data_IF_727777886130
#
_entry.id   IF_727777886130
#
_cell.length_a   1.000
_cell.length_b   1.000
_cell.length_c   1.000
_cell.angle_alpha   90.00
_cell.angle_beta   90.00
_cell.angle_gamma   90.00
#
_symmetry.space_group_name_H-M   'P 1'
#
loop_
_entity.id
_entity.type
_entity.pdbx_description
1 polymer ?
#
# COMPACT_ATOMS: atom_id res chain seq x y z
N UNK A 1 3.99 9.24 -74.17
CA UNK A 1 5.13 10.04 -72.84
C UNK A 1 4.16 10.26 -71.63
N UNK A 2 4.38 9.34 -70.65
CA UNK A 2 5.25 9.14 -69.63
C UNK A 2 3.97 10.43 -68.37
N UNK A 3 3.66 9.75 -67.12
CA UNK A 3 3.93 8.25 -66.32
C UNK A 3 2.75 8.16 -65.39
N UNK A 4 2.34 7.11 -64.91
CA UNK A 4 1.73 6.60 -63.82
C UNK A 4 2.54 6.32 -63.04
N UNK A 5 2.15 7.42 -61.58
CA UNK A 5 2.41 7.17 -60.48
C UNK A 5 1.46 6.73 -59.47
N UNK A 6 1.44 5.50 -59.46
CA UNK A 6 0.75 4.36 -58.05
C UNK A 6 1.51 4.96 -56.83
N UNK A 7 1.11 5.59 -55.96
CA UNK A 7 1.40 5.57 -54.51
C UNK A 7 0.70 4.52 -53.53
N UNK A 8 1.77 3.51 -53.40
CA UNK A 8 1.16 2.42 -52.43
C UNK A 8 1.54 3.39 -50.85
N UNK A 9 0.72 3.80 -49.64
CA UNK A 9 1.16 3.73 -48.81
C UNK A 9 0.92 2.06 -48.16
N UNK A 10 1.98 1.70 -47.63
CA UNK A 10 2.35 0.62 -46.67
C UNK A 10 1.34 0.91 -45.28
N UNK A 11 0.14 0.55 -45.18
CA UNK A 11 -0.28 0.94 -43.48
C UNK A 11 0.62 -0.52 -42.64
N UNK A 12 1.72 -0.29 -42.40
CA UNK A 12 2.20 -1.26 -41.28
C UNK A 12 1.52 -1.05 -39.69
N UNK A 13 0.78 -1.42 -39.93
CA UNK A 13 -0.01 -2.11 -38.36
C UNK A 13 1.32 -2.18 -37.27
N UNK A 14 1.50 -1.40 -36.74
CA UNK A 14 2.38 -1.57 -35.54
C UNK A 14 1.73 -2.62 -34.33
N UNK A 15 1.69 -3.46 -34.54
CA UNK A 15 1.22 -4.27 -33.29
C UNK A 15 3.01 -4.20 -31.98
N UNK A 16 2.36 -2.74 -31.60
CA UNK A 16 2.76 -2.35 -30.42
C UNK A 16 1.48 -3.39 -29.19
N UNK A 17 1.80 -4.26 -28.76
CA UNK A 17 1.47 -5.31 -27.89
C UNK A 17 1.81 -4.23 -26.67
N UNK A 18 0.79 -3.49 -26.26
CA UNK A 18 0.98 -2.73 -24.82
C UNK A 18 0.99 -3.51 -23.40
N UNK A 19 1.95 -3.97 -23.30
CA UNK A 19 1.96 -4.66 -22.29
C UNK A 19 2.39 -3.56 -21.15
N UNK A 20 1.01 -3.33 -20.44
CA UNK A 20 0.30 -2.03 -19.12
C UNK A 20 1.74 -1.95 -18.85
N UNK A 21 1.54 -0.63 -18.85
CA UNK A 21 3.14 0.24 -17.44
C UNK A 21 3.01 -0.21 -16.42
N UNK A 22 4.00 -0.81 -16.48
CA UNK A 22 4.93 -2.29 -14.78
C UNK A 22 5.58 -0.40 -14.26
N UNK A 23 4.96 0.25 -13.12
CA UNK A 23 5.68 0.95 -12.27
C UNK A 23 6.18 0.33 -10.95
N UNK A 24 7.60 0.59 -11.00
CA UNK A 24 8.22 0.23 -9.39
C UNK A 24 8.51 1.74 -8.57
N UNK A 25 8.24 1.95 -7.20
CA UNK A 25 8.51 2.72 -6.76
C UNK A 25 9.05 2.10 -5.05
N UNK A 26 9.53 2.83 -4.45
CA UNK A 26 9.88 2.74 -3.07
C UNK A 26 9.87 3.91 -2.07
N UNK A 27 8.85 3.38 -0.69
CA UNK A 27 8.53 4.35 0.41
C UNK A 27 8.97 3.54 1.51
N UNK A 28 8.39 4.49 2.49
CA UNK A 28 8.97 4.14 4.08
C UNK A 28 8.04 2.62 4.22
N UNK A 29 6.95 2.72 3.27
CA UNK A 29 6.31 1.20 3.82
C UNK A 29 6.85 -0.05 2.89
N UNK A 30 8.20 -0.07 2.25
CA UNK A 30 8.35 -1.00 1.48
C UNK A 30 8.71 -0.42 0.12
N UNK A 31 8.68 -2.07 -0.76
CA UNK A 31 9.06 -1.75 -2.49
C UNK A 31 7.32 -2.12 -3.16
N UNK A 32 7.27 -1.23 -3.78
CA UNK A 32 5.81 -1.77 -4.49
C UNK A 32 6.16 -1.91 -6.11
N UNK A 33 5.10 -2.50 -6.94
CA UNK A 33 5.33 -3.28 -8.26
C UNK A 33 3.76 -3.27 -8.36
N UNK A 34 3.48 -1.88 -9.38
CA UNK A 34 2.23 -1.72 -9.87
C UNK A 34 1.97 -2.21 -11.73
N UNK A 35 1.03 -2.89 -11.85
CA UNK A 35 1.04 -2.99 -13.23
C UNK A 35 -0.71 -2.62 -13.46
N UNK A 36 -1.21 -1.84 -14.28
CA UNK A 36 -1.85 -1.31 -14.97
C UNK A 36 -3.01 -1.86 -16.28
N UNK A 37 -4.47 -1.68 -15.73
CA UNK A 37 -4.87 -1.87 -17.40
C UNK A 37 -4.10 -0.43 -18.51
N UNK A 38 -4.84 -0.97 -19.80
CA UNK A 38 -4.35 0.32 -20.95
C UNK A 38 -5.02 1.61 -20.34
N UNK A 39 -5.95 1.47 -19.64
CA UNK A 39 -7.12 2.34 -19.42
C UNK A 39 -6.60 3.38 -18.38
N UNK A 40 -5.27 2.61 -17.66
CA UNK A 40 -4.36 3.37 -16.65
C UNK A 40 -4.94 3.49 -15.18
N UNK A 41 -5.89 2.09 -14.81
CA UNK A 41 -6.07 1.87 -13.49
C UNK A 41 -5.72 0.81 -13.01
N UNK A 42 -5.34 0.21 -11.99
CA UNK A 42 -3.81 -0.45 -11.38
C UNK A 42 -4.87 -2.05 -11.73
N UNK A 43 -4.03 -2.46 -12.12
CA UNK A 43 -4.53 -3.97 -12.72
C UNK A 43 -4.19 -5.31 -11.48
N UNK A 44 -2.68 -5.24 -11.15
CA UNK A 44 -2.38 -5.78 -9.80
C UNK A 44 -1.19 -4.58 -9.22
N UNK A 45 -1.11 -5.43 -7.74
CA UNK A 45 0.03 -4.71 -6.76
C UNK A 45 0.58 -5.78 -6.34
N UNK A 46 1.69 -5.73 -6.01
CA UNK A 46 2.96 -6.24 -5.31
C UNK A 46 3.57 -5.70 -4.23
N UNK A 47 3.17 -5.64 -2.92
CA UNK A 47 4.23 -5.05 -2.20
C UNK A 47 5.09 -6.06 -0.83
N UNK A 48 6.54 -5.35 -1.04
CA UNK A 48 7.24 -6.29 0.26
C UNK A 48 7.41 -4.72 0.86
N UNK A 49 7.92 -5.80 2.15
CA UNK A 49 8.43 -4.66 3.65
C UNK A 49 9.53 -3.86 2.68
N UNK A 50 10.24 -3.14 3.86
CA UNK A 50 11.81 -2.53 3.39
C UNK A 50 12.60 -3.27 3.87
N UNK A 51 12.52 -4.32 4.80
CA UNK A 51 13.89 -5.50 4.78
C UNK A 51 13.34 -6.46 3.54
N UNK A 52 12.57 -6.57 3.08
CA UNK A 52 12.61 -7.13 2.06
C UNK A 52 12.09 -8.67 2.06
N UNK A 53 11.08 -9.27 3.49
CA UNK A 53 10.82 -10.38 4.23
C UNK A 53 9.83 -10.23 4.23
N UNK A 54 8.64 -9.78 4.36
CA UNK A 54 7.15 -9.84 4.13
C UNK A 54 6.41 -9.08 2.56
N UNK A 55 5.62 -9.58 2.56
CA UNK A 55 4.64 -8.88 1.10
C UNK A 55 3.57 -9.36 1.21
N UNK A 56 3.01 -8.53 0.38
CA UNK A 56 0.84 -9.77 -0.50
C UNK A 56 0.95 -8.40 -1.87
N UNK A 57 0.43 -9.44 -2.48
CA UNK A 57 0.23 -9.43 -4.04
C UNK A 57 -1.17 -9.84 -4.12
N UNK A 58 -1.76 -8.52 -4.78
CA UNK A 58 -3.15 -8.60 -5.19
C UNK A 58 -3.33 -8.28 -6.66
N UNK A 59 -4.52 -8.78 -7.02
CA UNK A 59 -5.25 -8.38 -8.46
C UNK A 59 -6.43 -7.82 -8.43
N UNK A 60 -6.89 -7.03 -9.28
CA UNK A 60 -7.93 -6.75 -9.41
C UNK A 60 -8.76 -6.68 -10.58
N UNK A 61 -9.86 -6.56 -10.32
CA UNK A 61 -11.04 -6.10 -11.81
C UNK A 61 -10.98 -4.68 -12.27
N UNK A 62 -11.63 -4.63 -13.55
CA UNK A 62 -12.01 -2.94 -14.15
C UNK A 62 -12.56 -2.08 -12.75
N UNK A 63 -13.05 -2.64 -11.89
CA UNK A 63 -14.05 -2.03 -10.69
C UNK A 63 -13.46 -1.50 -9.91
N UNK A 64 -11.72 -2.38 -9.64
CA UNK A 64 -11.14 -1.94 -8.50
C UNK A 64 -11.49 -3.08 -7.49
N UNK A 65 -12.39 -3.83 -7.83
CA UNK A 65 -12.54 -4.81 -7.30
C UNK A 65 -11.25 -6.39 -6.73
N UNK A 66 -10.84 -6.31 -5.79
CA UNK A 66 -9.85 -7.15 -5.35
C UNK A 66 -10.17 -8.68 -5.78
N UNK A 67 -9.62 -9.64 -6.99
CA UNK A 67 -10.08 -11.21 -7.90
C UNK A 67 -9.10 -11.95 -7.21
N UNK A 68 -7.65 -11.31 -6.24
CA UNK A 68 -6.80 -12.52 -6.42
C UNK A 68 -5.98 -11.67 -5.49
N UNK A 69 -5.91 -12.27 -4.07
CA UNK A 69 -4.45 -12.07 -3.02
C UNK A 69 -4.17 -13.20 -2.46
N UNK A 70 -2.74 -12.72 -2.16
CA UNK A 70 -1.63 -13.70 -1.43
C UNK A 70 -0.77 -13.21 -0.89
N UNK A 71 -0.59 -13.79 0.75
CA UNK A 71 0.68 -13.40 1.79
C UNK A 71 2.05 -13.87 0.74
N UNK A 72 2.73 -13.01 0.56
CA UNK A 72 4.16 -13.73 0.15
C UNK A 72 5.24 -13.29 0.93
N UNK A 73 6.43 -13.88 1.29
CA UNK A 73 7.75 -14.10 1.95
C UNK A 73 8.87 -14.38 1.28
N UNK A 74 10.01 -13.60 1.82
CA UNK A 74 11.40 -14.30 1.92
C UNK A 74 12.09 -14.62 3.03
N UNK A 75 11.53 -15.21 4.09
CA UNK A 75 11.98 -15.19 5.32
C UNK A 75 11.33 -16.83 6.25
N UNK A 76 12.21 -17.43 6.59
CA UNK A 76 11.38 -18.76 6.78
C UNK A 76 10.40 -19.70 6.05
N UNK A 77 11.47 -20.21 5.37
CA UNK A 77 10.57 -19.99 3.89
C UNK A 77 10.58 -19.31 2.91
N UNK A 78 9.61 -19.54 1.69
CA UNK A 78 9.28 -18.49 0.32
C UNK A 78 7.66 -18.62 0.63
N UNK A 79 7.15 -17.50 0.33
CA UNK A 79 5.55 -17.39 -0.53
C UNK A 79 5.71 -16.06 -1.80
N UNK A 80 5.69 -16.66 -2.93
CA UNK A 80 5.38 -15.72 -4.19
C UNK A 80 4.52 -16.00 -5.27
N UNK A 81 4.10 -14.80 -5.85
CA UNK A 81 2.88 -14.58 -6.61
C UNK A 81 3.51 -14.40 -8.15
N UNK A 82 3.42 -14.99 -9.05
CA UNK A 82 3.63 -14.32 -10.49
C UNK A 82 2.60 -14.57 -11.41
N UNK A 83 2.40 -13.17 -11.74
CA UNK A 83 1.19 -12.60 -12.47
C UNK A 83 1.15 -12.23 -14.14
N UNK A 84 0.49 -13.64 -14.77
CA UNK A 84 0.51 -12.94 -16.26
C UNK A 84 -0.65 -12.22 -16.67
N UNK A 85 -0.63 -11.37 -17.95
CA UNK A 85 -1.55 -10.00 -18.08
C UNK A 85 -2.34 -10.54 -19.78
N UNK A 86 -3.23 -9.87 -19.55
CA UNK A 86 -4.21 -9.94 -20.60
C UNK A 86 -3.18 -8.86 -21.80
N UNK A 87 -3.64 -8.68 -23.15
CA UNK A 87 -3.20 -7.44 -23.64
C UNK A 87 -4.07 -6.22 -23.31
N UNK A 88 -5.20 -6.00 -22.78
CA UNK A 88 -5.75 -5.25 -21.78
C UNK A 88 -5.36 -5.04 -20.70
N UNK A 89 -4.11 -5.39 -20.29
CA UNK A 89 -4.07 -5.64 -18.69
C UNK A 89 -4.42 -5.89 -17.71
N UNK A 90 -5.35 -6.69 -18.05
CA UNK A 90 -6.01 -7.69 -16.60
C UNK A 90 -5.14 -8.72 -16.96
N UNK A 91 -5.09 -8.89 -15.19
CA UNK A 91 -4.47 -10.09 -14.55
C UNK A 91 -5.22 -11.14 -14.81
N UNK A 92 -4.45 -12.78 -15.81
CA UNK A 92 -4.63 -13.83 -17.13
C UNK A 92 -4.67 -14.98 -15.98
N UNK A 93 -3.34 -14.68 -15.58
CA UNK A 93 -3.10 -15.59 -14.26
C UNK A 93 -2.61 -15.60 -13.47
N UNK A 94 -2.51 -16.15 -12.26
CA UNK A 94 -1.93 -16.11 -11.07
C UNK A 94 -1.24 -17.56 -10.38
N UNK A 95 -0.16 -17.50 -10.89
CA UNK A 95 0.68 -18.82 -10.21
C UNK A 95 1.55 -18.18 -8.49
N UNK A 96 1.20 -19.26 -8.02
CA UNK A 96 1.39 -18.99 -6.00
C UNK A 96 2.27 -20.51 -6.35
N UNK A 97 3.44 -19.64 -5.18
CA UNK A 97 4.05 -21.03 -4.65
C UNK A 97 4.11 -20.52 -3.04
N UNK A 98 4.53 -21.43 -2.43
CA UNK A 98 4.81 -21.34 -1.00
C UNK A 98 5.57 -22.42 -0.22
N UNK A 99 6.69 -22.72 0.52
CA UNK A 99 7.27 -23.60 0.75
C UNK A 99 8.01 -23.03 2.35
N UNK A 100 7.06 -23.21 3.76
CA UNK A 100 7.43 -22.61 4.75
C UNK A 100 8.62 -23.28 5.69
N UNK A 101 8.76 -24.71 5.45
CA UNK A 101 9.64 -26.03 5.81
C UNK A 101 10.81 -25.99 5.28
N UNK A 102 11.13 -24.62 4.17
CA UNK A 102 12.55 -25.11 3.29
C UNK A 102 12.22 -26.06 2.38
N UNK A 103 11.14 -26.27 1.86
CA UNK A 103 10.57 -26.96 1.12
C UNK A 103 9.90 -29.04 1.20
N UNK A 104 10.21 -29.13 2.37
CA UNK A 104 9.71 -29.92 3.25
C UNK A 104 7.92 -30.45 2.86
N UNK A 105 7.66 -29.13 3.69
CA UNK A 105 6.06 -28.84 3.31
C UNK A 105 5.81 -27.48 1.94
N UNK A 106 5.35 -27.81 0.91
CA UNK A 106 4.64 -26.91 -0.28
C UNK A 106 4.08 -27.30 -0.55
N UNK A 107 3.39 -25.58 -1.59
CA UNK A 107 1.90 -25.72 -2.20
C UNK A 107 2.42 -24.36 -2.84
N UNK A 108 1.65 -25.28 -4.39
CA UNK A 108 1.58 -24.74 -5.62
C UNK A 108 0.25 -24.00 -6.24
N UNK A 109 -0.32 -23.45 -6.49
CA UNK A 109 -1.68 -22.97 -7.34
C UNK A 109 -1.46 -22.23 -8.56
N UNK A 110 -2.01 -22.84 -9.25
CA UNK A 110 -2.39 -21.60 -10.83
C UNK A 110 -4.20 -21.18 -10.18
N UNK A 111 -4.32 -20.23 -10.56
CA UNK A 111 -5.76 -19.59 -10.59
C UNK A 111 -5.55 -18.81 -12.61
N UNK A 112 -6.33 -18.99 -13.13
CA UNK A 112 -6.84 -18.20 -14.55
C UNK A 112 -7.55 -17.55 -14.66
N UNK A 113 -8.18 -16.40 -14.96
CA UNK A 113 -9.17 -15.23 -15.42
C UNK A 113 -9.43 -14.97 -16.63
N UNK A 114 -10.84 -14.49 -17.05
CA UNK A 114 -10.70 -13.75 -18.00
C UNK A 114 -10.57 -12.34 -18.18
N UNK A 115 -10.82 -11.63 -19.50
CA UNK A 115 -10.46 -10.59 -19.32
C UNK A 115 -11.05 -9.43 -18.42
N UNK A 116 -12.22 -10.17 -17.91
CA UNK A 116 -12.95 -8.97 -16.99
C UNK A 116 -12.86 -9.26 -15.62
N UNK A 117 -11.67 -9.97 -15.23
CA UNK A 117 -11.34 -10.48 -13.70
C UNK A 117 -12.05 -11.63 -13.31
N UNK A 118 -13.16 -12.40 -14.03
CA UNK A 118 -13.41 -13.32 -13.43
C UNK A 118 -12.82 -14.73 -13.51
N UNK A 119 -12.52 -15.66 -12.34
CA UNK A 119 -11.79 -16.40 -12.27
C UNK A 119 -12.32 -17.85 -13.57
N UNK A 120 -11.79 -18.11 -14.60
CA UNK A 120 -12.04 -19.67 -15.08
C UNK A 120 -10.91 -21.08 -15.00
N UNK A 121 -10.52 -20.82 -14.45
CA UNK A 121 -9.89 -22.20 -13.33
C UNK A 121 -8.96 -22.25 -12.50
N UNK A 122 -8.61 -22.94 -12.15
CA UNK A 122 -7.86 -23.10 -10.51
C UNK A 122 -7.47 -25.55 -10.86
N UNK A 123 -6.17 -24.98 -10.87
CA UNK A 123 -4.90 -26.51 -10.49
C UNK A 123 -4.12 -26.33 -9.31
N UNK A 124 -4.00 -26.72 -8.16
CA UNK A 124 -3.11 -26.90 -6.93
C UNK A 124 -2.44 -28.66 -6.78
N UNK A 125 -1.55 -28.16 -6.40
CA UNK A 125 -0.59 -29.24 -6.05
C UNK A 125 -0.24 -28.69 -4.21
N UNK A 126 0.73 -30.01 -3.80
CA UNK A 126 1.06 -29.48 -2.36
C UNK A 126 1.40 -30.64 -2.19
N UNK A 127 2.42 -30.95 -0.75
CA UNK A 127 2.83 -32.29 -0.16
C UNK A 127 3.23 -31.32 1.22
N UNK A 128 2.76 -32.19 2.12
CA UNK A 128 2.58 -32.02 3.44
C UNK A 128 2.88 -33.44 4.31
N UNK A 129 3.26 -33.23 5.82
CA UNK A 129 3.74 -34.06 6.78
C UNK A 129 2.83 -35.71 6.13
N UNK A 130 1.68 -35.19 5.84
CA UNK A 130 0.48 -36.15 5.73
C UNK A 130 0.63 -37.31 4.71
N UNK A 131 0.67 -36.53 3.65
CA UNK A 131 0.50 -37.15 2.71
C UNK A 131 0.43 -36.18 1.37
N UNK A 132 0.16 -36.36 0.42
CA UNK A 132 -0.18 -35.38 -0.91
C UNK A 132 -1.51 -34.86 -0.13
N UNK A 133 -1.94 -33.02 -0.14
CA UNK A 133 -3.04 -32.32 -0.17
C UNK A 133 -4.00 -33.51 -0.93
N UNK A 134 -5.19 -33.62 -0.14
CA UNK A 134 -6.16 -34.34 -1.51
C UNK A 134 -6.67 -33.04 -1.98
N UNK A 135 -6.46 -33.15 -3.56
CA UNK A 135 -7.19 -31.91 -4.42
C UNK A 135 -8.30 -31.50 -4.12
N UNK A 136 -9.44 -30.60 -4.21
CA UNK A 136 -10.71 -30.54 -4.12
C UNK A 136 -11.03 -31.53 -4.75
N UNK A 137 -11.83 -32.71 -4.66
CA UNK A 137 -12.93 -33.08 -5.30
C UNK A 137 -13.89 -32.35 -5.55
N UNK A 138 -14.27 -31.68 -6.47
CA UNK A 138 -16.13 -30.88 -6.59
C UNK A 138 -16.62 -32.15 -6.94
N UNK A 139 -17.51 -32.50 -6.12
CA UNK A 139 -18.81 -32.97 -6.11
C UNK A 139 -19.77 -32.33 -5.70
N UNK A 140 -20.70 -31.70 -6.90
CA UNK A 140 -21.99 -30.88 -6.99
C UNK A 140 -21.36 -29.14 -7.18
N UNK A 141 -22.15 -28.82 -8.00
CA UNK A 141 -22.28 -26.97 -7.85
C UNK A 141 -21.63 -26.48 -6.71
N UNK A 142 -20.96 -25.17 -7.31
CA UNK A 142 -19.92 -24.42 -6.32
C UNK A 142 -20.84 -24.07 -4.91
N UNK A 143 -20.29 -24.98 -3.76
CA UNK A 143 -20.99 -24.75 -1.89
C UNK A 143 -20.64 -22.96 -2.27
N UNK A 144 -21.82 -22.32 -2.09
CA UNK A 144 -21.62 -20.92 -1.47
C UNK A 144 -21.01 -20.95 -0.58
N UNK A 145 -19.94 -20.87 0.06
CA UNK A 145 -19.13 -20.06 0.82
C UNK A 145 -19.94 -18.69 1.18
N UNK A 146 -20.57 -18.31 2.35
CA UNK A 146 -21.16 -17.05 2.06
C UNK A 146 -19.58 -16.40 2.67
N UNK A 147 -19.38 -15.85 0.66
CA UNK A 147 -17.90 -14.95 1.13
C UNK A 147 -17.98 -14.32 2.70
N UNK A 148 -16.76 -14.59 3.26
CA UNK A 148 -16.43 -13.68 4.75
C UNK A 148 -15.99 -12.64 4.25
N UNK A 149 -16.63 -11.45 3.85
CA UNK A 149 -16.26 -10.30 3.71
C UNK A 149 -14.87 -9.87 4.84
N UNK A 150 -13.78 -10.86 4.27
CA UNK A 150 -12.67 -9.81 4.72
C UNK A 150 -12.70 -8.18 4.71
N UNK A 151 -12.79 -7.05 5.64
CA UNK A 151 -13.00 -6.25 5.23
C UNK A 151 -11.21 -5.84 5.36
N UNK A 152 -10.95 -5.30 4.39
CA UNK A 152 -9.25 -4.98 4.07
C UNK A 152 -8.79 -3.66 5.35
N UNK A 153 -7.85 -4.30 6.11
CA UNK A 153 -7.61 -3.26 6.81
C UNK A 153 -7.46 -2.23 6.90
N UNK A 154 -8.17 -1.20 7.03
CA UNK A 154 -7.95 0.22 6.18
C UNK A 154 -6.84 1.10 6.78
N UNK A 155 -6.06 1.62 6.12
CA UNK A 155 -4.80 1.71 6.72
C UNK A 155 -5.05 3.39 7.07
N UNK A 156 -4.62 4.24 8.00
CA UNK A 156 -4.60 5.82 8.44
C UNK A 156 -3.51 6.04 8.16
N UNK A 157 -3.14 6.87 7.41
CA UNK A 157 -2.40 8.00 7.21
C UNK A 157 -2.57 9.50 7.89
N UNK A 158 -1.93 9.30 8.94
CA UNK A 158 -1.39 11.53 9.54
C UNK A 158 -0.09 11.21 9.71
N UNK A 159 -0.94 13.18 9.51
CA UNK A 159 -0.14 13.79 9.08
C UNK A 159 0.04 15.17 10.89
N UNK A 160 0.99 14.87 11.46
CA UNK A 160 0.66 16.51 12.38
C UNK A 160 1.56 17.69 12.13
N UNK A 161 1.35 18.77 12.73
CA UNK A 161 1.88 19.90 12.31
C UNK A 161 1.78 20.85 13.93
N UNK A 162 2.78 21.50 14.17
CA UNK A 162 3.12 22.15 15.19
C UNK A 162 3.03 23.34 15.09
N UNK A 163 1.92 24.56 15.62
CA UNK A 163 1.39 25.74 15.40
C UNK A 163 2.13 26.65 16.45
N UNK A 164 2.56 27.65 16.44
CA UNK A 164 3.06 28.36 17.74
C UNK A 164 1.85 29.45 17.63
N UNK A 165 1.13 29.30 18.55
CA UNK A 165 -0.14 30.23 18.71
C UNK A 165 0.63 31.03 19.98
N UNK A 166 1.40 31.10 20.39
CA UNK A 166 1.74 31.85 21.76
C UNK A 166 2.33 33.45 21.02
N UNK A 167 2.53 34.47 21.80
CA UNK A 167 2.75 35.47 21.11
C UNK A 167 4.36 35.75 21.09
N UNK A 168 5.21 35.04 21.42
CA UNK A 168 6.70 35.00 21.95
C UNK A 168 7.15 33.85 21.11
N UNK A 169 8.29 33.56 20.53
CA UNK A 169 9.11 32.30 19.82
C UNK A 169 8.90 31.00 21.20
N UNK A 170 8.95 30.19 20.80
CA UNK A 170 9.00 29.10 21.55
C UNK A 170 10.05 28.40 21.08
N UNK A 171 10.97 27.20 22.16
CA UNK A 171 11.57 26.67 21.38
C UNK A 171 10.69 25.06 21.54
N UNK A 172 10.69 24.36 20.98
CA UNK A 172 10.27 23.05 20.75
C UNK A 172 11.04 21.84 20.39
N UNK A 173 10.76 20.67 21.38
CA UNK A 173 11.12 19.30 20.85
C UNK A 173 10.13 18.50 20.62
N UNK A 174 10.24 18.11 19.62
CA UNK A 174 9.51 16.79 19.51
C UNK A 174 9.89 15.08 19.41
N UNK A 175 9.68 14.29 19.88
CA UNK A 175 10.03 12.96 20.48
C UNK A 175 8.98 11.96 19.62
N UNK A 176 9.21 11.42 19.05
CA UNK A 176 8.19 9.98 18.22
C UNK A 176 8.26 9.40 19.30
N UNK A 177 7.21 8.48 20.07
CA UNK A 177 7.29 7.14 20.89
C UNK A 177 7.62 6.02 20.37
N UNK A 178 7.40 5.99 18.89
CA UNK A 178 7.63 4.82 18.25
C UNK A 178 8.63 5.32 17.20
N UNK A 179 10.03 4.75 17.02
CA UNK A 179 10.82 4.93 16.07
C UNK A 179 10.21 4.28 14.68
N UNK A 180 9.82 5.24 13.48
CA UNK A 180 9.76 5.43 12.33
C UNK A 180 10.37 6.25 11.16
N UNK A 181 10.64 5.91 10.90
CA UNK A 181 11.44 6.54 9.63
C UNK A 181 10.85 7.95 9.46
N UNK A 182 9.64 8.12 9.66
CA UNK A 182 8.70 9.25 9.26
C UNK A 182 8.07 10.32 9.85
N UNK A 183 8.91 10.11 11.03
CA UNK A 183 8.83 10.70 12.08
C UNK A 183 10.27 10.73 12.79
N UNK A 184 10.97 12.11 12.68
CA UNK A 184 11.88 11.93 13.51
C UNK A 184 12.02 13.13 15.22
N UNK A 185 13.31 12.79 15.61
CA UNK A 185 13.26 13.77 16.50
C UNK A 185 13.59 15.27 16.27
N UNK A 186 12.63 16.25 16.56
CA UNK A 186 13.29 17.60 16.08
C UNK A 186 13.25 18.56 17.18
N UNK A 187 14.18 19.39 17.15
CA UNK A 187 14.82 20.45 18.16
C UNK A 187 14.13 21.82 17.68
N UNK A 188 13.79 22.55 17.65
CA UNK A 188 13.36 23.62 16.67
C UNK A 188 13.02 24.86 17.08
N UNK A 189 12.95 25.96 16.62
CA UNK A 189 12.42 27.67 17.32
C UNK A 189 11.26 28.16 16.29
N UNK A 190 10.19 28.25 16.90
CA UNK A 190 9.25 28.57 16.34
C UNK A 190 8.74 30.10 16.51
N UNK A 191 8.57 30.86 15.57
CA UNK A 191 8.27 32.44 15.55
C UNK A 191 6.50 32.20 15.93
N UNK A 192 6.18 33.44 16.41
CA UNK A 192 4.64 33.95 16.32
C UNK A 192 3.76 33.08 14.88
N UNK A 193 3.20 32.49 14.98
CA UNK A 193 2.45 32.23 13.87
C UNK A 193 2.61 31.15 12.99
N UNK A 194 4.72 30.82 13.38
CA UNK A 194 4.71 29.59 12.25
C UNK A 194 4.44 28.25 12.23
N UNK A 195 4.04 27.71 11.72
CA UNK A 195 3.76 26.12 10.99
C UNK A 195 5.16 25.11 11.34
N UNK A 196 5.05 23.93 12.00
CA UNK A 196 6.02 23.36 11.79
C UNK A 196 5.72 21.96 11.74
N UNK A 197 6.10 21.36 10.11
CA UNK A 197 5.66 19.87 10.15
C UNK A 197 6.27 18.78 11.42
N UNK A 198 5.84 18.38 11.63
CA UNK A 198 6.28 17.26 12.71
C UNK A 198 6.69 16.27 12.43
N UNK A 199 5.68 15.28 11.79
CA UNK A 199 5.71 14.33 11.03
C UNK A 199 5.07 13.38 10.67
N UNK A 200 4.53 12.05 10.18
CA UNK A 200 3.61 11.50 9.50
C UNK A 200 3.46 9.98 10.40
N UNK A 201 2.71 9.55 10.87
CA UNK A 201 2.38 7.91 11.36
C UNK A 201 1.19 7.39 10.71
N UNK A 202 0.87 6.21 10.54
CA UNK A 202 0.04 5.56 10.46
C UNK A 202 -0.51 4.39 11.20
N UNK A 203 -1.70 4.20 11.43
CA UNK A 203 -2.39 3.45 11.30
C UNK A 203 -3.81 2.32 11.23
N UNK A 204 -3.82 1.34 11.84
CA UNK A 204 -4.71 0.54 11.35
C UNK A 204 -6.43 0.43 11.70
N UNK A 205 -7.36 0.97 11.26
CA UNK A 205 -8.54 0.77 11.64
C UNK A 205 -9.21 1.57 12.37
N UNK A 206 -8.22 2.37 12.57
CA UNK A 206 -8.83 3.37 13.76
C UNK A 206 -7.71 5.23 13.36
N UNK A 207 -8.67 6.26 13.76
CA UNK A 207 -8.17 7.31 14.20
C UNK A 207 -7.14 7.58 15.32
N UNK A 208 -6.36 7.76 15.35
CA UNK A 208 -5.74 8.00 16.59
C UNK A 208 -4.92 9.29 16.77
N UNK A 209 -5.01 9.76 18.14
CA UNK A 209 -4.58 11.14 18.12
C UNK A 209 -3.25 11.58 18.10
N UNK A 210 -2.13 12.44 17.79
CA UNK A 210 -1.56 12.82 17.73
C UNK A 210 -0.52 12.20 18.81
N UNK A 211 -0.95 13.13 20.13
CA UNK A 211 -0.37 13.12 21.40
C UNK A 211 -0.18 11.97 21.94
N UNK A 212 -0.66 10.78 21.30
CA UNK A 212 -0.52 9.54 21.91
C UNK A 212 0.96 8.63 21.26
N UNK A 213 1.01 9.37 19.82
CA UNK A 213 2.43 8.47 19.59
C UNK A 213 3.49 9.59 19.32
N UNK A 214 3.17 11.35 19.79
CA UNK A 214 4.47 11.86 19.84
C UNK A 214 4.33 12.83 20.98
N UNK A 215 5.53 12.89 21.87
CA UNK A 215 5.88 13.39 22.56
C UNK A 215 6.36 14.83 22.30
N UNK A 216 5.85 16.31 22.81
CA UNK A 216 5.86 17.27 22.37
C UNK A 216 5.93 18.36 23.89
N UNK A 217 7.39 18.43 23.96
CA UNK A 217 7.90 19.52 24.72
C UNK A 217 7.78 20.57 24.66
N UNK A 218 7.73 21.65 25.12
CA UNK A 218 7.50 22.82 24.36
C UNK A 218 7.82 24.07 25.94
N UNK A 219 8.92 25.10 25.48
CA UNK A 219 9.14 25.86 26.10
C UNK A 219 9.60 27.72 26.10
N UNK A 220 9.20 28.61 26.79
CA UNK A 220 9.37 30.09 26.07
C UNK A 220 10.97 29.92 25.84
N UNK A 221 11.24 30.66 23.97
CA UNK A 221 12.97 31.08 24.08
C UNK A 221 13.28 31.82 25.12
N UNK A 222 12.48 32.54 25.61
CA UNK A 222 12.96 33.54 26.55
C UNK A 222 12.22 33.39 27.92
N UNK A 223 12.08 33.45 28.75
CA UNK A 223 11.41 33.33 30.22
C UNK A 223 11.04 31.83 30.92
N UNK A 224 10.23 32.08 31.78
CA UNK A 224 10.05 30.98 32.84
C UNK A 224 8.41 30.57 32.40
N UNK A 225 7.74 30.88 31.95
CA UNK A 225 6.10 30.48 31.37
C UNK A 225 5.93 29.03 31.02
N UNK A 226 5.03 28.40 32.03
CA UNK A 226 4.51 27.07 31.17
C UNK A 226 3.89 27.15 29.91
N UNK A 227 4.18 26.40 29.31
CA UNK A 227 3.53 26.58 27.61
C UNK A 227 3.29 24.61 27.76
N UNK A 228 1.87 24.79 26.61
CA UNK A 228 1.32 23.25 26.22
C UNK A 228 0.90 23.39 25.22
N UNK A 229 -0.20 22.54 24.49
CA UNK A 229 -0.81 22.14 23.57
C UNK A 229 -2.29 22.81 24.22
N UNK A 230 -2.71 23.49 23.81
CA UNK A 230 -3.67 24.53 24.43
C UNK A 230 -4.79 23.86 23.90
N UNK A 231 -5.03 23.35 22.46
CA UNK A 231 -5.97 22.93 21.34
C UNK A 231 -5.31 21.88 20.46
N UNK A 232 -6.17 20.70 19.47
CA UNK A 232 -5.59 20.17 18.56
C UNK A 232 -7.16 20.48 17.44
N UNK A 233 -6.63 21.29 16.27
CA UNK A 233 -7.39 21.11 15.12
C UNK A 233 -7.23 20.10 14.34
N UNK A 234 -8.07 19.52 13.50
CA UNK A 234 -7.96 18.29 12.41
C UNK A 234 -8.46 19.21 11.19
N UNK A 235 -7.82 18.55 10.08
CA UNK A 235 -8.16 18.73 8.60
C UNK A 235 -8.25 17.15 8.09
N UNK A 236 -9.91 16.50 7.37
CA UNK A 236 -9.90 15.38 6.82
C UNK A 236 -9.13 15.51 4.94
N UNK A 237 -8.07 15.15 4.70
CA UNK A 237 -7.82 15.24 3.68
C UNK A 237 -8.31 14.46 2.37
N UNK A 238 -8.47 12.81 2.89
CA UNK A 238 -8.72 11.95 1.93
C UNK A 238 -9.49 11.22 2.83
N UNK A 239 -10.70 10.57 2.49
CA UNK A 239 -10.81 9.40 4.03
C UNK A 239 -10.17 8.78 4.40
N UNK A 240 -8.75 8.40 3.98
CA UNK A 240 -7.80 7.51 5.07
C UNK A 240 -6.77 8.04 5.24
N UNK A 241 -7.01 10.19 4.57
CA UNK A 241 -5.20 11.14 5.18
C UNK A 241 -6.19 11.83 6.09
N UNK A 242 -5.61 12.19 7.20
CA UNK A 242 -6.00 13.53 8.34
C UNK A 242 -4.50 14.38 8.71
N UNK A 243 -4.75 15.28 8.78
CA UNK A 243 -3.64 16.27 9.51
C UNK A 243 -3.98 17.12 10.68
N UNK A 244 -3.21 16.82 11.58
CA UNK A 244 -3.46 17.05 13.23
C UNK A 244 -2.79 19.27 13.48
N UNK A 245 -3.50 19.76 13.90
CA UNK A 245 -2.36 20.91 14.30
C UNK A 245 -2.78 21.29 15.53
N UNK A 246 -1.60 20.83 16.36
CA UNK A 246 -1.07 21.00 17.28
C UNK A 246 -0.91 22.52 17.77
N UNK A 247 -1.60 23.02 18.58
CA UNK A 247 -1.72 24.86 19.09
C UNK A 247 -1.02 24.65 20.27
N UNK A 248 0.00 25.54 19.87
CA UNK A 248 0.97 25.71 21.34
C UNK A 248 0.24 27.06 22.00
N UNK A 249 -0.32 27.05 23.42
CA UNK A 249 -0.87 28.44 24.04
C UNK A 249 0.12 28.11 25.38
N UNK A 250 -1.04 29.17 25.86
CA UNK A 250 -0.76 29.21 27.78
C UNK A 250 -1.79 27.91 28.02
N UNK A 251 -0.74 26.94 29.22
CA UNK A 251 -1.26 26.30 30.28
C UNK A 251 -2.32 27.16 31.39
N UNK A 252 -4.10 27.23 30.92
CA UNK A 252 -4.62 27.54 31.83
C UNK A 252 -4.56 27.40 33.56
#
# INVERSE_FOLDING_TARGET
MRYTSTLLFLTISVLAHAQGTVQRYTNDSGSFVLHRFTTGQISSREWMDLDNRWGRSWAYDRQGHVIYEQQTRRIAGHATVDFRYHPNGAVSRADYSTMPDGGIQWYESTTTFDENGKQTGFTEQGQDDHGPVPGPTVPGAPKHYPKEIVQEQRLFTNEYFVVNGYRKPVRLKLQPKQTSPAAKDIDATLLHGDTLRGGTYSMGEQWVEPLSQVVVNVRPAKGRKKLAISRTDTVQVSPEHRRYFLVIGRVR
#
